data_IF_943403519210
#
_entry.id   IF_943403519210
#
_cell.length_a   1.000
_cell.length_b   1.000
_cell.length_c   1.000
_cell.angle_alpha   90.00
_cell.angle_beta   90.00
_cell.angle_gamma   90.00
#
_symmetry.space_group_name_H-M   'P 1'
#
loop_
_entity.id
_entity.type
_entity.pdbx_description
1 polymer ?
#
# COMPACT_ATOMS: atom_id res chain seq x y z
N UNK A 1 -5.98 0.38 -5.54
CA UNK A 1 -4.46 1.10 -5.50
C UNK A 1 -3.56 0.29 -3.91
N UNK A 2 -2.52 -0.29 -4.37
CA UNK A 2 -2.10 -0.79 -3.52
C UNK A 2 -1.05 -0.16 -2.03
N UNK A 3 -1.78 -0.51 -1.02
CA UNK A 3 -0.70 0.26 0.11
C UNK A 3 -0.50 -0.78 1.31
N UNK A 4 0.22 -0.54 1.96
CA UNK A 4 1.02 -1.29 3.08
C UNK A 4 0.48 -0.35 4.30
N UNK A 5 0.18 -1.01 5.30
CA UNK A 5 -0.54 -0.84 6.91
C UNK A 5 0.49 -0.49 7.60
N UNK A 6 0.41 1.00 8.11
CA UNK A 6 1.38 1.37 8.94
C UNK A 6 0.94 1.30 10.46
N UNK A 7 -0.13 1.52 10.96
CA UNK A 7 -1.10 0.74 11.89
C UNK A 7 -2.05 -0.73 11.25
N UNK A 8 -2.09 -0.91 12.66
CA UNK A 8 -3.43 -2.09 12.93
C UNK A 8 -4.68 -1.18 12.38
N UNK A 9 -5.64 -1.61 11.87
CA UNK A 9 -6.82 -0.70 10.99
C UNK A 9 -7.84 -1.83 10.28
N UNK A 10 -8.83 -1.58 10.65
CA UNK A 10 -9.87 -2.53 9.58
C UNK A 10 -10.41 -1.89 8.94
N UNK A 11 -10.16 -2.47 7.82
CA UNK A 11 -10.80 -2.12 6.63
C UNK A 11 -12.08 -3.35 5.76
N UNK A 12 -13.00 -3.06 5.71
CA UNK A 12 -14.00 -3.96 4.91
C UNK A 12 -13.96 -5.42 5.83
N UNK A 13 -14.57 -5.04 7.28
CA UNK A 13 -14.65 -6.17 8.11
C UNK A 13 -13.30 -6.92 8.40
N UNK A 14 -12.24 -6.93 7.95
CA UNK A 14 -10.80 -7.47 7.60
C UNK A 14 -9.55 -6.80 9.00
N UNK A 15 -9.11 -6.81 9.80
CA UNK A 15 -7.96 -6.47 10.33
C UNK A 15 -7.23 -6.56 9.63
N UNK A 16 -6.03 -5.46 8.76
CA UNK A 16 -4.82 -5.14 8.64
C UNK A 16 -4.16 -5.08 9.72
N UNK A 17 -2.94 -5.70 9.47
CA UNK A 17 -2.04 -5.88 10.75
C UNK A 17 -1.02 -4.88 10.24
N UNK A 18 0.17 -4.23 11.08
CA UNK A 18 0.92 -3.23 10.48
C UNK A 18 1.88 -4.20 9.37
N UNK A 19 2.28 -3.64 8.48
CA UNK A 19 3.37 -3.98 7.24
C UNK A 19 2.14 -4.74 6.63
N UNK A 20 0.89 -4.90 6.66
CA UNK A 20 0.29 -5.68 5.97
C UNK A 20 0.05 -5.32 4.54
N UNK A 21 0.25 -5.73 3.39
CA UNK A 21 -0.01 -5.07 1.86
C UNK A 21 -1.24 -5.47 1.12
N UNK A 22 -2.37 -4.74 1.09
CA UNK A 22 -3.77 -4.90 0.25
C UNK A 22 -4.15 -3.67 -0.41
N UNK A 23 -4.83 -4.28 -1.75
CA UNK A 23 -5.17 -3.07 -2.23
C UNK A 23 -6.45 -2.95 -1.43
N UNK A 24 -6.27 -1.37 -1.62
CA UNK A 24 -7.77 -0.28 -1.15
C UNK A 24 -7.99 0.31 -2.42
N UNK A 25 -9.34 0.84 -2.70
CA UNK A 25 -10.33 2.04 -3.24
C UNK A 25 -9.25 3.37 -3.51
N UNK A 26 -9.03 4.03 -4.18
CA UNK A 26 -7.84 5.10 -4.49
C UNK A 26 -8.44 6.13 -3.73
N UNK A 27 -10.01 6.58 -3.01
CA UNK A 27 -10.66 7.40 -2.48
C UNK A 27 -10.17 7.04 -1.13
N UNK A 28 -10.55 5.78 -0.60
CA UNK A 28 -10.25 5.21 0.80
C UNK A 28 -8.69 5.28 0.78
N UNK A 29 -8.18 5.08 0.24
CA UNK A 29 -6.70 4.92 0.53
C UNK A 29 -5.82 6.71 0.33
N UNK A 30 -6.05 7.56 -0.34
CA UNK A 30 -5.55 9.00 0.01
C UNK A 30 -6.18 9.17 1.32
N UNK A 31 -7.19 8.82 1.71
CA UNK A 31 -8.02 9.38 3.16
C UNK A 31 -6.95 8.49 4.56
N UNK A 32 -6.68 7.29 3.95
CA UNK A 32 -5.88 6.66 5.27
C UNK A 32 -4.58 7.78 4.74
N UNK A 33 -3.92 7.64 3.99
CA UNK A 33 -2.12 8.27 3.45
C UNK A 33 -2.00 9.49 4.51
N UNK A 34 -3.41 10.45 4.42
CA UNK A 34 -4.16 11.30 4.83
C UNK A 34 -3.07 11.74 6.37
N UNK A 35 -4.02 10.46 7.48
CA UNK A 35 -3.86 10.10 8.55
C UNK A 35 -3.14 9.15 8.96
N UNK A 36 -2.05 9.20 7.98
CA UNK A 36 -0.87 8.59 7.79
C UNK A 36 -1.14 7.08 8.31
N UNK A 37 -2.22 6.28 8.09
CA UNK A 37 -2.57 4.87 8.56
C UNK A 37 -1.54 3.91 7.69
N UNK A 38 -1.69 4.56 6.24
CA UNK A 38 -1.52 3.43 5.42
C UNK A 38 -0.33 4.23 4.45
N UNK A 39 1.06 3.51 3.55
CA UNK A 39 1.41 4.25 2.43
C UNK A 39 1.32 3.31 0.99
N UNK A 40 1.63 4.06 0.46
CA UNK A 40 1.07 3.77 -1.28
C UNK A 40 2.52 2.84 -1.40
N UNK A 41 2.29 1.83 -1.73
CA UNK A 41 3.22 0.78 -2.43
C UNK A 41 3.15 1.04 -3.62
N UNK A 42 4.10 1.91 -4.20
CA UNK A 42 4.70 1.91 -5.57
C UNK A 42 4.76 0.85 -6.12
N UNK A 43 4.70 -0.36 -6.89
CA UNK A 43 5.10 -1.09 -7.95
C UNK A 43 5.94 -0.53 -8.51
N UNK A 44 6.98 0.08 -8.07
CA UNK A 44 8.22 0.01 -9.47
C UNK A 44 9.15 -0.90 -9.53
N UNK A 45 8.25 -2.04 -10.43
CA UNK A 45 9.03 -2.63 -11.23
C UNK A 45 9.99 -1.85 -11.81
N UNK A 46 11.09 -1.86 -11.37
CA UNK A 46 12.41 -0.94 -11.40
C UNK A 46 12.54 -2.39 -12.88
N UNK A 47 12.28 -2.22 -14.24
CA UNK A 47 12.47 -2.60 -15.27
C UNK A 47 14.39 -2.69 -14.87
N UNK A 48 14.86 -3.27 -14.08
CA UNK A 48 15.98 -3.89 -14.35
C UNK A 48 16.41 -5.06 -15.35
N UNK A 49 15.69 -5.09 -16.21
CA UNK A 49 15.73 -5.26 -17.80
C UNK A 49 17.02 -5.30 -18.39
N UNK A 50 18.60 -6.04 -17.53
CA UNK A 50 19.60 -5.44 -17.87
C UNK A 50 20.02 -4.91 -19.23
N UNK A 51 20.50 -3.94 -19.21
CA UNK A 51 21.67 -3.90 -20.73
C UNK A 51 23.03 -3.75 -19.94
N UNK A 52 23.23 -5.08 -19.69
CA UNK A 52 24.53 -5.90 -19.33
C UNK A 52 24.65 -6.48 -20.50
N UNK A 53 25.50 -6.31 -21.85
CA UNK A 53 26.40 -6.57 -22.57
C UNK A 53 26.80 -5.88 -23.95
#
# INVERSE_FOLDING_TARGET
MKVEALKELNYKGRTLKKGSIVEIDEVAAKKLIEVKAVKEVKNEIKNLIGDQK
#
